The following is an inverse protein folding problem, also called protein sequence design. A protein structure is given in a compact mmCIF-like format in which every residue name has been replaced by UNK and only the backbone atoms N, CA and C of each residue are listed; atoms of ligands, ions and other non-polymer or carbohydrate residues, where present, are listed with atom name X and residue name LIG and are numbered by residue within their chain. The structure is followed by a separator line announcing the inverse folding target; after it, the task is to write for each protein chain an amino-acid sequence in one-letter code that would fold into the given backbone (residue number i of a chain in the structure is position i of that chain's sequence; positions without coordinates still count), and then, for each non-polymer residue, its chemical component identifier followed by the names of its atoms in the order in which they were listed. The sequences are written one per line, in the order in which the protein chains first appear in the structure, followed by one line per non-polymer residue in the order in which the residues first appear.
data_IF_508053110192
#
_entry.id   IF_508053110192
#
_cell.length_a   1.000
_cell.length_b   1.000
_cell.length_c   1.000
_cell.angle_alpha   90.00
_cell.angle_beta   90.00
_cell.angle_gamma   90.00
#
_symmetry.space_group_name_H-M   'P 1'
#
loop_
_entity.id
_entity.type
_entity.pdbx_description
1 polymer ?
#
# COMPACT_ATOMS: atom_id res chain seq x y z
N UNK A 1 36.28 3.91 22.69
CA UNK A 1 35.03 4.41 22.01
C UNK A 1 34.18 3.48 21.88
N UNK A 2 33.53 2.64 22.59
CA UNK A 2 31.94 1.77 21.40
C UNK A 2 31.30 2.68 20.57
N UNK A 3 31.36 2.23 20.13
CA UNK A 3 30.33 2.59 19.10
C UNK A 3 28.94 2.12 19.25
N UNK A 4 28.01 2.56 19.82
CA UNK A 4 26.49 1.92 19.91
C UNK A 4 25.77 2.13 18.34
N UNK A 5 25.68 0.69 17.90
CA UNK A 5 24.94 0.03 16.43
C UNK A 5 23.59 0.97 17.28
N UNK A 6 22.78 1.83 15.93
CA UNK A 6 21.71 2.11 16.59
C UNK A 6 20.89 1.09 15.75
N UNK A 7 19.73 1.23 16.68
CA UNK A 7 18.44 -0.03 15.76
C UNK A 7 18.02 0.40 14.76
N UNK A 8 16.95 -0.44 14.06
CA UNK A 8 16.80 0.11 12.48
C UNK A 8 15.54 1.24 12.83
N UNK A 9 14.66 1.02 13.82
CA UNK A 9 13.57 1.80 14.12
C UNK A 9 13.88 3.50 14.72
N UNK A 10 15.27 3.42 15.11
CA UNK A 10 16.16 4.37 15.67
C UNK A 10 16.65 4.93 14.79
N UNK A 11 17.02 4.62 13.47
CA UNK A 11 17.89 5.25 12.14
C UNK A 11 17.62 6.18 10.93
N UNK A 12 18.42 6.69 10.48
CA UNK A 12 17.60 7.46 9.23
C UNK A 12 17.46 6.53 8.19
N UNK A 13 18.18 4.98 8.32
CA UNK A 13 18.06 3.82 7.26
C UNK A 13 16.28 3.49 7.14
N UNK A 14 15.68 3.86 8.38
CA UNK A 14 14.64 3.47 7.94
C UNK A 14 13.16 4.24 7.36
N UNK A 15 13.84 5.75 7.49
CA UNK A 15 13.16 6.83 6.40
C UNK A 15 13.32 6.07 4.91
N UNK A 16 14.46 5.67 5.33
CA UNK A 16 15.01 5.84 3.42
C UNK A 16 14.71 4.17 3.04
N UNK A 17 14.30 3.22 3.62
CA UNK A 17 13.90 2.08 3.30
C UNK A 17 12.35 2.68 2.94
N UNK A 18 11.48 3.27 3.77
CA UNK A 18 10.05 4.22 3.43
C UNK A 18 10.07 4.16 2.47
N UNK A 19 10.62 5.63 1.75
CA UNK A 19 11.15 6.20 0.93
C UNK A 19 11.45 5.18 -0.68
N UNK A 20 11.94 4.07 0.14
CA UNK A 20 12.59 3.03 -1.36
C UNK A 20 11.33 2.60 -1.87
N UNK A 21 10.54 2.02 -0.74
CA UNK A 21 9.66 1.04 -0.47
C UNK A 21 8.00 1.81 -1.54
N UNK A 22 8.27 3.31 -0.93
CA UNK A 22 6.95 3.98 -2.01
C UNK A 22 7.37 4.38 -3.23
N UNK A 23 8.75 5.01 -3.53
CA UNK A 23 9.16 5.20 -4.89
C UNK A 23 9.06 3.82 -6.15
N UNK A 24 9.57 2.33 -5.57
CA UNK A 24 9.80 1.48 -6.18
C UNK A 24 8.00 0.92 -6.58
N UNK A 25 7.18 1.26 -5.42
CA UNK A 25 6.05 0.79 -5.83
C UNK A 25 4.95 1.75 -6.50
N UNK A 26 5.31 2.99 -6.70
CA UNK A 26 4.88 3.71 -7.40
C UNK A 26 5.34 3.78 -9.50
N UNK A 27 7.00 3.34 -9.05
CA UNK A 27 7.05 2.93 -10.36
C UNK A 27 6.78 2.07 -11.11
N UNK A 28 5.82 0.91 -10.25
CA UNK A 28 5.81 -0.30 -10.72
C UNK A 28 4.49 0.45 -11.56
N UNK A 29 3.46 0.92 -10.53
CA UNK A 29 2.23 1.40 -11.41
C UNK A 29 2.50 2.14 -12.57
N UNK A 30 2.79 3.47 -12.81
CA UNK A 30 3.68 4.09 -13.42
C UNK A 30 4.12 3.63 -14.93
N UNK A 31 5.04 2.22 -14.62
CA UNK A 31 5.61 1.66 -15.87
C UNK A 31 4.08 0.69 -16.32
N UNK A 32 3.39 0.20 -15.24
CA UNK A 32 2.24 -0.54 -16.27
C UNK A 32 1.08 0.44 -16.30
N UNK A 33 1.11 1.82 -16.51
CA UNK A 33 0.23 2.50 -17.19
C UNK A 33 0.65 2.51 -18.30
N UNK A 34 2.18 3.25 -18.58
CA UNK A 34 2.58 3.83 -19.51
C UNK A 34 2.83 2.26 -20.37
N UNK A 35 3.00 1.19 -19.91
CA UNK A 35 2.62 -0.33 -21.14
C UNK A 35 1.17 0.03 -21.93
N UNK A 36 0.19 0.02 -21.10
CA UNK A 36 -0.88 0.11 -21.32
C UNK A 36 -1.21 1.51 -22.81
N UNK A 37 -0.37 2.59 -22.60
CA UNK A 37 -0.13 3.70 -23.75
C UNK A 37 0.33 2.97 -24.70
N UNK A 38 1.46 2.64 -24.16
CA UNK A 38 2.21 1.91 -25.62
C UNK A 38 1.23 0.80 -26.44
N UNK A 39 0.58 0.08 -25.74
CA UNK A 39 -0.16 -0.59 -26.66
C UNK A 39 -1.31 0.07 -27.14
N UNK A 40 -1.76 1.11 -26.96
CA UNK A 40 -2.58 2.13 -27.61
C UNK A 40 -2.26 2.51 -28.93
N UNK A 41 -0.66 2.82 -28.81
CA UNK A 41 0.15 3.36 -29.86
C UNK A 41 0.31 2.61 -30.86
N UNK A 42 0.45 1.08 -30.54
CA UNK A 42 0.67 -0.08 -31.41
C UNK A 42 2.30 -0.41 -30.91
N UNK A 43 2.93 0.27 -30.24
CA UNK A 43 4.40 0.26 -29.69
C UNK A 43 4.78 -0.68 -28.37
N UNK A 44 4.21 -2.71 -29.31
CA UNK A 44 4.06 -3.59 -28.60
C UNK A 44 5.45 -3.79 -27.62
N UNK A 45 6.66 -3.06 -28.96
CA UNK A 45 8.12 -3.59 -28.10
C UNK A 45 8.33 -3.22 -26.87
N UNK A 46 7.79 -1.37 -26.75
CA UNK A 46 7.89 -0.44 -25.78
C UNK A 46 7.35 -1.28 -24.72
N UNK A 47 5.90 -1.27 -24.82
CA UNK A 47 4.97 -1.84 -23.73
C UNK A 47 5.80 -3.34 -23.12
N UNK A 48 6.19 -4.19 -23.50
CA UNK A 48 7.33 -5.01 -23.42
C UNK A 48 8.13 -4.85 -22.41
N UNK A 49 8.76 -3.92 -22.59
CA UNK A 49 10.33 -3.27 -21.86
C UNK A 49 9.79 -2.79 -20.39
N UNK A 50 8.25 -1.85 -20.48
CA UNK A 50 7.83 -1.03 -19.26
C UNK A 50 7.14 -2.32 -18.27
N UNK A 51 6.70 -3.20 -19.02
CA UNK A 51 5.71 -4.64 -18.52
C UNK A 51 7.13 -4.89 -17.15
N UNK A 52 8.41 -5.78 -18.29
CA UNK A 52 8.99 -6.03 -17.67
C UNK A 52 10.00 -5.62 -16.72
N UNK A 53 10.25 -3.99 -16.85
CA UNK A 53 10.65 -3.19 -15.84
C UNK A 53 9.92 -3.69 -14.49
N UNK A 54 8.68 -3.08 -14.79
CA UNK A 54 7.70 -2.96 -13.52
C UNK A 54 7.61 -4.44 -12.78
N UNK A 55 7.88 -5.63 -13.11
CA UNK A 55 7.81 -6.71 -12.41
C UNK A 55 9.17 -7.26 -11.50
N UNK A 56 10.62 -6.09 -12.29
CA UNK A 56 11.42 -6.01 -11.28
C UNK A 56 11.33 -5.15 -9.98
N UNK A 57 10.35 -4.04 -10.25
CA UNK A 57 10.18 -3.15 -9.10
C UNK A 57 9.60 -3.86 -8.29
N UNK A 58 8.27 -4.52 -8.36
CA UNK A 58 7.57 -5.41 -7.86
C UNK A 58 9.20 -6.33 -6.52
N UNK A 59 10.10 -6.81 -7.04
CA UNK A 59 10.90 -7.59 -6.46
C UNK A 59 11.53 -6.66 -5.68
N UNK A 60 11.86 -5.88 -5.93
CA UNK A 60 12.57 -4.34 -4.76
C UNK A 60 11.73 -3.98 -3.85
N UNK A 61 10.67 -3.52 -4.21
CA UNK A 61 9.62 -3.67 -3.08
C UNK A 61 9.43 -4.14 -2.48
N UNK A 62 9.53 -5.70 -2.54
CA UNK A 62 8.91 -7.01 -1.70
C UNK A 62 9.91 -7.36 -1.05
N UNK A 63 11.43 -6.83 -1.50
CA UNK A 63 12.84 -6.47 -0.39
C UNK A 63 12.93 -5.21 0.71
N UNK A 64 12.54 -4.42 0.16
CA UNK A 64 12.66 -3.49 1.19
C UNK A 64 11.23 -3.95 2.30
N UNK A 65 10.18 -4.11 1.91
CA UNK A 65 9.31 -4.63 3.07
C UNK A 65 9.68 -5.82 3.95
N UNK A 66 10.56 -6.66 3.42
CA UNK A 66 11.24 -7.62 4.12
C UNK A 66 12.15 -6.85 5.24
N UNK A 67 12.70 -5.61 4.89
CA UNK A 67 13.38 -5.27 6.14
C UNK A 67 12.34 -4.64 7.30
N UNK A 68 11.73 -3.78 6.04
CA UNK A 68 10.59 -2.61 7.01
C UNK A 68 9.66 -3.63 8.01
N UNK A 69 9.17 -5.20 7.62
CA UNK A 69 8.29 -5.65 8.54
C UNK A 69 9.41 -6.33 9.92
N UNK A 70 10.67 -6.01 10.08
CA UNK A 70 10.93 -6.11 11.65
C UNK A 70 10.78 -4.46 12.15
N UNK A 71 10.18 -3.74 11.48
CA UNK A 71 9.81 -2.45 12.71
C UNK A 71 8.14 -2.32 12.20
N UNK A 72 7.63 -2.48 11.48
CA UNK A 72 6.20 -2.39 11.26
C UNK A 72 5.76 -2.02 9.58
N UNK A 73 4.61 -1.94 9.33
CA UNK A 73 3.91 -1.44 7.89
C UNK A 73 4.27 -0.14 8.25
N UNK A 74 4.81 0.74 6.92
CA UNK A 74 5.53 1.78 6.17
C UNK A 74 4.36 2.68 6.61
N UNK A 75 2.78 2.59 6.48
CA UNK A 75 1.94 3.55 6.49
C UNK A 75 1.30 3.73 7.48
N UNK A 76 0.54 2.03 8.30
CA UNK A 76 0.05 2.55 9.49
C UNK A 76 0.99 2.68 10.62
N UNK A 77 2.03 2.34 10.60
CA UNK A 77 3.02 1.46 11.58
C UNK A 77 2.77 0.55 12.77
N UNK A 78 1.38 -0.38 12.15
CA UNK A 78 1.28 -1.31 13.00
C UNK A 78 2.30 -2.70 12.93
N UNK A 79 2.38 -3.40 13.59
CA UNK A 79 3.01 -4.77 13.63
C UNK A 79 2.74 -5.45 12.54
N UNK A 80 3.51 -6.16 11.79
CA UNK A 80 2.84 -6.48 10.27
C UNK A 80 3.95 -7.78 10.51
N UNK A 81 3.34 -9.38 9.83
CA UNK A 81 4.38 -10.59 9.48
C UNK A 81 2.95 -11.87 9.80
N UNK A 82 2.45 -11.71 10.46
CA UNK A 82 1.24 -12.89 10.19
C UNK A 82 0.66 -12.50 9.71
N UNK A 83 -0.90 -13.57 9.10
CA UNK A 83 -1.81 -13.16 8.92
C UNK A 83 -2.63 -12.23 9.59
N UNK A 84 -3.02 -12.41 10.67
CA UNK A 84 -3.31 -11.76 11.61
C UNK A 84 -3.03 -10.52 11.32
N UNK A 85 -1.84 -10.10 11.92
CA UNK A 85 -1.21 -9.22 12.01
C UNK A 85 -1.44 -8.35 10.86
N UNK A 86 -1.33 -8.61 9.35
CA UNK A 86 -1.71 -7.94 8.33
C UNK A 86 -2.57 -7.19 7.71
N UNK A 87 -3.82 -8.78 8.37
CA UNK A 87 -5.21 -7.99 8.23
C UNK A 87 -5.32 -6.77 8.97
N UNK A 88 -5.05 -6.76 10.18
CA UNK A 88 -5.43 -5.58 11.19
C UNK A 88 -4.63 -4.07 10.75
N UNK A 89 -3.64 -4.50 10.10
CA UNK A 89 -2.71 -3.44 9.33
C UNK A 89 -3.72 -3.00 8.11
N UNK A 90 -4.28 -3.72 7.49
CA UNK A 90 -4.65 -3.19 6.01
C UNK A 90 -5.94 -2.25 6.64
N UNK A 91 -6.79 -3.50 7.59
CA UNK A 91 -7.86 -2.45 8.19
C UNK A 91 -7.81 -1.06 8.59
N UNK A 92 -7.10 -1.30 9.46
CA UNK A 92 -6.21 0.53 9.77
C UNK A 92 -5.98 1.54 8.92
N UNK A 93 -5.25 0.69 7.39
CA UNK A 93 -5.23 1.79 6.45
C UNK A 93 -6.75 2.20 5.79
N UNK A 94 -7.21 1.03 5.13
CA UNK A 94 -8.29 1.94 4.41
C UNK A 94 -9.28 2.28 5.18
N UNK A 95 -9.54 2.26 6.69
CA UNK A 95 -10.42 2.40 7.61
C UNK A 95 -9.94 4.05 7.55
N UNK A 96 -8.84 4.66 7.49
CA UNK A 96 -8.45 6.22 7.58
C UNK A 96 -8.38 6.28 5.50
N UNK A 97 -8.47 5.57 5.20
CA UNK A 97 -8.45 6.06 3.81
C UNK A 97 -10.15 6.62 3.28
N UNK A 98 -11.19 5.96 3.92
CA UNK A 98 -12.48 6.01 3.21
C UNK A 98 -13.39 6.95 4.69
N UNK A 99 -12.78 7.53 5.76
CA UNK A 99 -13.48 8.26 6.97
C UNK A 99 -12.56 9.50 6.99
N UNK A 100 -11.50 9.55 6.50
CA UNK A 100 -9.97 10.53 6.41
C UNK A 100 -10.01 11.10 5.55
N UNK A 101 -9.25 10.70 4.86
CA UNK A 101 -8.35 10.79 3.30
C UNK A 101 -9.12 11.09 2.50
N UNK A 102 -9.80 10.16 1.49
CA UNK A 102 -10.37 10.68 0.69
C UNK A 102 -11.77 10.88 0.54
N UNK A 103 -12.27 11.79 1.82
CA UNK A 103 -13.55 12.44 2.29
C UNK A 103 -12.28 13.98 2.49
N UNK A 104 -11.91 14.05 2.94
CA UNK A 104 -10.89 15.37 3.00
C UNK A 104 -10.06 15.82 1.24
N UNK A 105 -9.72 14.66 1.01
CA UNK A 105 -9.46 15.00 -0.55
C UNK A 105 -10.51 15.73 -1.53
N UNK A 106 -12.11 14.79 -1.21
CA UNK A 106 -12.90 15.21 -2.09
C UNK A 106 -13.10 16.61 -1.93
N UNK A 107 -13.71 16.93 -0.64
CA UNK A 107 -14.17 18.42 -0.30
C UNK A 107 -12.85 19.99 -0.56
N UNK A 108 -11.63 19.44 -0.83
CA UNK A 108 -10.38 20.15 -1.06
C UNK A 108 -10.93 20.35 -2.83
N UNK A 109 -11.01 19.12 -3.31
CA UNK A 109 -11.25 19.08 -5.27
C UNK A 109 -12.24 19.78 -5.51
N UNK A 110 -13.78 19.69 -4.78
CA UNK A 110 -14.88 20.21 -5.19
C UNK A 110 -14.37 22.21 -4.46
N UNK A 111 -13.70 21.88 -3.68
CA UNK A 111 -13.47 23.64 -3.32
C UNK A 111 -12.69 24.70 -4.17
N UNK A 112 -11.96 23.74 -4.97
CA UNK A 112 -10.96 24.32 -5.95
C UNK A 112 -11.51 24.22 -7.48
N UNK A 113 -12.60 23.78 -7.58
CA UNK A 113 -13.43 23.63 -8.67
C UNK A 113 -13.37 22.32 -9.33
N UNK A 114 -12.88 20.91 -9.28
CA UNK A 114 -12.39 19.96 -9.81
C UNK A 114 -13.53 18.89 -9.57
N UNK A 115 -14.68 18.83 -9.95
CA UNK A 115 -15.68 18.21 -9.43
C UNK A 115 -15.67 16.67 -9.56
N UNK A 116 -15.22 16.76 -11.04
CA UNK A 116 -15.39 15.33 -11.62
C UNK A 116 -13.56 14.15 -10.63
N UNK A 117 -13.20 14.81 -10.37
CA UNK A 117 -11.73 14.43 -9.32
C UNK A 117 -12.76 14.18 -8.28
N UNK A 118 -13.52 15.25 -7.28
CA UNK A 118 -14.58 14.89 -6.10
C UNK A 118 -14.69 13.83 -6.03
N UNK A 119 -15.64 13.77 -7.14
CA UNK A 119 -16.45 12.66 -7.37
C UNK A 119 -15.92 11.01 -7.51
N UNK A 120 -14.68 11.22 -8.07
CA UNK A 120 -13.77 9.88 -7.93
C UNK A 120 -13.38 9.82 -6.75
N UNK A 121 -12.68 10.85 -6.08
CA UNK A 121 -12.49 10.71 -5.00
C UNK A 121 -13.69 10.12 -3.92
N UNK A 122 -14.62 10.23 -3.97
CA UNK A 122 -15.78 9.82 -2.99
C UNK A 122 -16.33 8.56 -3.50
N UNK A 123 -15.97 8.37 -4.64
CA UNK A 123 -16.70 7.08 -5.35
C UNK A 123 -15.12 5.70 -4.34
N UNK A 124 -13.79 6.28 -4.54
CA UNK A 124 -12.76 5.67 -3.87
C UNK A 124 -13.52 5.31 -2.19
N UNK A 125 -13.53 6.53 -1.83
CA UNK A 125 -14.12 6.06 -0.44
C UNK A 125 -14.82 4.73 -0.04
N UNK A 126 -16.22 4.90 -0.77
CA UNK A 126 -16.72 3.91 -0.43
C UNK A 126 -16.51 2.38 -1.05
N UNK A 127 -15.25 2.48 -2.31
CA UNK A 127 -14.62 0.91 -2.28
C UNK A 127 -13.92 0.74 -1.07
N UNK A 128 -12.75 1.81 -0.66
CA UNK A 128 -12.37 1.60 0.90
C UNK A 128 -12.99 1.00 1.85
N UNK A 129 -13.95 1.76 1.96
CA UNK A 129 -14.87 0.77 2.81
C UNK A 129 -15.52 -0.39 2.92
N UNK A 130 -15.65 -0.74 1.47
CA UNK A 130 -16.04 -2.25 1.00
C UNK A 130 -14.59 -3.18 1.65
N UNK A 131 -13.47 -2.80 1.26
CA UNK A 131 -12.22 -3.56 1.67
C UNK A 131 -11.81 -3.40 2.88
N UNK A 132 -11.93 -2.77 3.75
CA UNK A 132 -11.97 -2.56 4.89
C UNK A 132 -13.17 -3.44 5.87
N UNK A 133 -14.10 -3.83 5.26
CA UNK A 133 -15.56 -4.64 5.51
C UNK A 133 -14.89 -6.16 5.15
N UNK A 134 -14.60 -6.56 3.57
CA UNK A 134 -14.03 -7.86 3.45
C UNK A 134 -12.84 -8.01 4.39
N UNK A 135 -12.03 -7.16 5.13
CA UNK A 135 -10.68 -7.76 5.48
C UNK A 135 -11.05 -8.23 7.11
N UNK A 136 -12.10 -7.40 7.94
CA UNK A 136 -12.59 -7.46 9.08
C UNK A 136 -13.28 -8.63 9.05
N UNK A 137 -13.98 -9.46 8.19
CA UNK A 137 -14.48 -10.21 7.75
C UNK A 137 -13.55 -11.62 7.98
N UNK A 138 -12.34 -11.45 7.13
CA UNK A 138 -11.86 -12.16 7.01
C UNK A 138 -11.17 -12.47 8.11
N UNK A 139 -10.16 -11.60 9.26
CA UNK A 139 -10.01 -11.70 10.36
C UNK A 139 -10.75 -12.51 11.75
N UNK A 140 -12.20 -11.79 11.37
CA UNK A 140 -13.04 -12.54 12.17
C UNK A 140 -13.58 -14.36 11.64
N UNK A 141 -13.23 -14.50 10.74
CA UNK A 141 -12.90 -16.06 10.21
C UNK A 141 -11.90 -16.66 10.49
N UNK A 142 -10.45 -16.33 10.47
CA UNK A 142 -9.00 -16.24 11.01
C UNK A 142 -9.54 -16.53 12.63
N UNK A 143 -9.74 -15.62 12.88
CA UNK A 143 -9.63 -15.80 14.72
C UNK A 143 -10.74 -16.78 15.35
N UNK A 144 -11.99 -17.25 14.74
CA UNK A 144 -12.95 -18.27 14.58
C UNK A 144 -12.33 -19.44 14.61
N UNK A 145 -11.17 -19.85 13.55
CA UNK A 145 -10.79 -20.89 12.94
C UNK A 145 -9.81 -21.37 14.33
N UNK A 146 -8.87 -20.26 14.64
CA UNK A 146 -7.70 -21.12 15.47
C UNK A 146 -8.43 -20.85 16.71
N UNK A 147 -9.77 -21.07 17.27
CA UNK A 147 -10.55 -21.19 18.38
C UNK A 147 -10.98 -22.19 18.78
N UNK A 148 -11.31 -23.31 17.02
CA UNK A 148 -11.82 -24.30 16.80
C UNK A 148 -10.45 -25.35 17.15
N UNK A 149 -9.26 -25.04 16.82
CA UNK A 149 -8.60 -25.68 16.67
C UNK A 149 -7.61 -26.24 18.04
N UNK A 150 -7.81 -25.43 18.50
CA UNK A 150 -7.47 -24.97 20.47
C UNK A 150 -8.58 -25.77 21.29
N UNK A 151 -9.65 -26.92 20.90
CA UNK A 151 -10.56 -27.58 21.81
C UNK A 151 -9.96 -28.86 22.02
#
# INVERSE_FOLDING_TARGET
MTIVKKTLAQSETLENLKQAFAGEAQANRRYMYFASKADIEGKNDIAALFRSTAEGETGHAHGHMDFLSAVGDPVTDCPIGSSEENLMSAIHGETHEYTDMYPHMARKARDEGFDEIADWFETLAKAERSHAQRFERALEALRASDHTDAS
#
